data_IF_252512612646
#
_entry.id   IF_252512612646
#
_cell.length_a   1.000
_cell.length_b   1.000
_cell.length_c   1.000
_cell.angle_alpha   90.00
_cell.angle_beta   90.00
_cell.angle_gamma   90.00
#
_symmetry.space_group_name_H-M   'P 1'
#
loop_
_entity.id
_entity.type
_entity.pdbx_description
1 polymer ?
#
# COMPACT_ATOMS: atom_id res chain seq x y z
N UNK A 1 37.48 -19.70 -52.65
CA UNK A 1 35.90 -19.40 -52.36
C UNK A 1 35.31 -18.24 -53.50
N UNK A 2 34.61 -18.41 -54.56
CA UNK A 2 34.07 -17.58 -55.48
C UNK A 2 33.14 -16.23 -54.62
N UNK A 3 33.35 -14.85 -54.95
CA UNK A 3 32.84 -13.96 -54.25
C UNK A 3 31.18 -14.15 -54.00
N UNK A 4 30.60 -14.48 -55.30
CA UNK A 4 29.43 -15.07 -54.86
C UNK A 4 28.94 -16.06 -54.02
N UNK A 5 29.61 -17.28 -53.64
CA UNK A 5 29.61 -17.47 -52.65
C UNK A 5 29.58 -17.27 -50.96
N UNK A 6 30.59 -16.26 -51.00
CA UNK A 6 30.60 -15.18 -50.01
C UNK A 6 29.74 -14.53 -49.40
N UNK A 7 29.21 -13.81 -50.45
CA UNK A 7 27.93 -13.04 -50.64
C UNK A 7 27.14 -13.94 -49.85
N UNK A 8 26.65 -14.32 -50.72
CA UNK A 8 25.62 -15.63 -50.57
C UNK A 8 25.65 -16.11 -49.06
N UNK A 9 26.77 -16.65 -48.33
CA UNK A 9 27.07 -17.21 -46.91
C UNK A 9 26.72 -15.83 -45.92
N UNK A 10 27.03 -14.63 -46.42
CA UNK A 10 27.02 -13.17 -45.61
C UNK A 10 25.71 -13.10 -45.10
N UNK A 11 24.88 -13.23 -46.31
CA UNK A 11 23.27 -12.63 -46.28
C UNK A 11 22.10 -13.96 -45.67
N UNK A 12 23.01 -15.38 -45.70
CA UNK A 12 22.12 -16.00 -45.03
C UNK A 12 22.81 -16.21 -43.43
N UNK A 13 23.58 -15.60 -43.23
CA UNK A 13 24.18 -15.61 -41.85
C UNK A 13 23.12 -14.13 -40.97
N UNK A 14 23.11 -13.05 -41.65
CA UNK A 14 22.44 -11.85 -41.42
C UNK A 14 20.98 -12.29 -40.81
N UNK A 15 20.14 -12.85 -42.03
CA UNK A 15 19.15 -13.71 -41.67
C UNK A 15 18.69 -14.31 -40.56
N UNK A 16 19.79 -15.42 -40.44
CA UNK A 16 19.79 -16.24 -39.46
C UNK A 16 19.94 -15.28 -37.96
N UNK A 17 20.95 -14.74 -37.83
CA UNK A 17 21.02 -13.62 -36.67
C UNK A 17 19.65 -12.67 -36.71
N UNK A 18 18.91 -11.88 -37.17
CA UNK A 18 17.92 -11.53 -37.06
C UNK A 18 16.71 -12.36 -36.46
N UNK A 19 16.38 -13.41 -37.56
CA UNK A 19 15.99 -14.34 -37.14
C UNK A 19 16.05 -14.71 -35.57
N UNK A 20 16.98 -15.28 -34.95
CA UNK A 20 17.21 -15.63 -33.63
C UNK A 20 16.96 -13.95 -32.47
N UNK A 21 17.40 -13.07 -32.80
CA UNK A 21 17.37 -11.68 -32.42
C UNK A 21 15.65 -11.60 -32.10
N UNK A 22 14.91 -11.83 -33.43
CA UNK A 22 13.54 -11.28 -32.79
C UNK A 22 12.72 -12.88 -32.05
N UNK A 23 13.03 -13.70 -32.35
CA UNK A 23 12.74 -15.20 -31.22
C UNK A 23 12.89 -14.79 -29.98
N UNK A 24 14.20 -13.88 -29.83
CA UNK A 24 14.37 -13.87 -28.21
C UNK A 24 13.52 -12.47 -27.89
N UNK A 25 13.39 -11.09 -28.49
CA UNK A 25 13.39 -9.93 -28.22
C UNK A 25 11.46 -10.04 -28.45
N UNK A 26 10.67 -10.78 -29.18
CA UNK A 26 9.47 -11.37 -29.41
C UNK A 26 8.60 -11.62 -28.12
N UNK A 27 8.92 -12.77 -27.72
CA UNK A 27 8.84 -13.27 -26.42
C UNK A 27 9.12 -12.18 -25.26
N UNK A 28 10.24 -12.03 -25.09
CA UNK A 28 10.58 -10.77 -23.79
C UNK A 28 9.34 -9.49 -23.61
N UNK A 29 9.11 -8.97 -25.23
CA UNK A 29 8.56 -7.81 -25.17
C UNK A 29 6.60 -7.91 -25.01
N UNK A 30 6.23 -9.19 -25.35
CA UNK A 30 4.90 -9.79 -25.11
C UNK A 30 4.88 -9.90 -23.33
N UNK A 31 5.62 -10.83 -23.16
CA UNK A 31 5.87 -11.14 -21.69
C UNK A 31 6.01 -9.87 -20.47
N UNK A 32 6.68 -8.63 -21.19
CA UNK A 32 6.50 -7.85 -20.28
C UNK A 32 5.18 -7.45 -19.66
N UNK A 33 5.62 -6.46 -18.52
CA UNK A 33 4.11 -6.43 -17.56
C UNK A 33 4.07 -4.67 -17.83
N UNK A 34 3.04 -4.16 -18.17
CA UNK A 34 2.52 -2.53 -18.05
C UNK A 34 2.62 -2.48 -16.64
N UNK A 35 3.09 -1.23 -15.90
CA UNK A 35 3.13 -1.27 -14.38
C UNK A 35 2.18 0.26 -14.21
N UNK A 36 2.25 0.97 -15.18
CA UNK A 36 1.67 2.41 -15.12
C UNK A 36 0.53 2.36 -13.90
N UNK A 37 -0.34 1.82 -13.87
CA UNK A 37 -1.34 1.52 -12.78
C UNK A 37 -1.01 1.34 -11.46
N UNK A 38 0.05 0.64 -11.08
CA UNK A 38 0.50 0.46 -10.27
C UNK A 38 1.28 1.81 -9.13
N UNK A 39 2.38 2.25 -10.74
CA UNK A 39 2.89 3.37 -10.41
C UNK A 39 1.97 4.80 -9.96
N UNK A 40 1.01 4.31 -10.76
CA UNK A 40 -0.34 5.89 -10.49
C UNK A 40 -0.82 5.23 -9.13
N UNK A 41 -1.04 4.25 -8.59
CA UNK A 41 -1.43 4.11 -7.18
C UNK A 41 -0.49 4.53 -6.42
N UNK A 42 0.94 4.40 -6.67
CA UNK A 42 1.70 4.98 -5.34
C UNK A 42 1.71 6.18 -5.29
N UNK A 43 2.19 7.26 -6.73
CA UNK A 43 1.41 8.17 -6.65
C UNK A 43 0.55 9.22 -6.39
N UNK A 44 -0.48 8.72 -6.45
CA UNK A 44 -1.75 8.76 -5.92
C UNK A 44 -2.14 9.01 -3.85
N UNK A 45 -1.25 7.85 -3.54
CA UNK A 45 -0.85 7.55 -2.15
C UNK A 45 0.43 8.17 -1.50
N UNK A 46 1.09 8.62 -2.12
CA UNK A 46 2.18 9.38 -1.82
C UNK A 46 1.97 10.92 -2.21
N UNK A 47 1.32 11.06 -2.85
CA UNK A 47 0.57 12.51 -2.96
C UNK A 47 -0.54 13.16 -1.77
N UNK A 48 -1.37 12.00 -1.08
CA UNK A 48 -2.08 12.43 -0.36
C UNK A 48 -1.67 13.43 0.61
N UNK A 49 -1.96 14.14 1.45
CA UNK A 49 -1.94 15.52 2.44
C UNK A 49 -1.49 14.94 3.49
N UNK A 50 -2.05 13.59 4.11
CA UNK A 50 -2.09 13.17 5.76
C UNK A 50 -0.66 12.44 5.54
N UNK A 51 -0.60 11.56 4.13
CA UNK A 51 0.93 10.84 3.88
C UNK A 51 1.83 11.79 3.55
N UNK A 52 1.99 12.38 2.75
CA UNK A 52 3.03 13.38 2.90
C UNK A 52 3.35 13.70 4.07
N UNK A 53 2.71 13.96 5.39
CA UNK A 53 3.07 14.18 6.88
C UNK A 53 4.19 13.12 7.05
N UNK A 54 4.01 12.27 6.57
CA UNK A 54 4.62 11.07 7.88
C UNK A 54 5.63 10.14 6.49
N UNK A 55 5.73 10.56 5.59
CA UNK A 55 6.43 9.72 4.25
C UNK A 55 7.10 10.79 3.29
N UNK A 56 8.20 10.26 2.83
CA UNK A 56 8.62 10.98 1.72
C UNK A 56 8.64 10.78 0.62
N UNK A 57 8.50 9.51 0.40
CA UNK A 57 8.62 8.61 -1.09
C UNK A 57 7.54 7.54 -1.26
N UNK A 58 6.78 7.08 -1.78
CA UNK A 58 6.21 5.89 -2.14
C UNK A 58 6.07 5.63 -3.59
N UNK A 59 6.59 4.35 -3.71
CA UNK A 59 6.79 3.55 -4.69
C UNK A 59 6.27 2.06 -4.88
N UNK A 60 6.58 1.00 -5.81
CA UNK A 60 6.15 0.22 -6.25
C UNK A 60 7.38 -0.87 -6.01
N UNK A 61 7.34 -1.98 -5.43
CA UNK A 61 8.50 -2.72 -5.11
C UNK A 61 7.77 -4.23 -5.59
N UNK A 62 8.51 -5.28 -6.76
CA UNK A 62 8.33 -6.73 -6.90
C UNK A 62 8.70 -7.17 -5.53
N UNK A 63 7.92 -8.30 -4.99
CA UNK A 63 7.80 -8.43 -3.90
C UNK A 63 8.62 -9.93 -3.97
N UNK A 64 9.26 -10.58 -5.25
CA UNK A 64 10.24 -11.69 -5.54
C UNK A 64 10.31 -11.94 -6.69
N UNK A 65 11.34 -12.28 -7.50
CA UNK A 65 11.48 -13.26 -9.02
C UNK A 65 10.89 -14.04 -9.18
N UNK A 66 10.14 -14.77 -8.40
CA UNK A 66 9.19 -16.27 -8.46
C UNK A 66 7.94 -15.62 -8.86
N UNK A 67 7.47 -14.91 -8.69
CA UNK A 67 6.03 -14.09 -9.19
C UNK A 67 6.23 -12.77 -9.50
N UNK A 68 6.10 -12.73 -11.02
CA UNK A 68 6.30 -10.89 -11.46
C UNK A 68 5.05 -10.52 -11.53
N UNK A 69 4.04 -10.67 -10.74
CA UNK A 69 2.97 -9.96 -11.13
C UNK A 69 2.16 -9.56 -9.40
N UNK A 70 3.01 -9.79 -8.42
CA UNK A 70 2.77 -9.70 -7.32
C UNK A 70 4.11 -8.30 -6.47
N UNK A 71 3.74 -7.35 -6.00
CA UNK A 71 4.00 -6.56 -5.79
C UNK A 71 3.75 -6.12 -4.31
N UNK A 72 4.52 -5.37 -3.57
CA UNK A 72 4.54 -4.23 -2.57
C UNK A 72 4.61 -2.78 -2.10
N UNK A 73 3.53 -2.37 -1.54
CA UNK A 73 3.96 -0.93 -1.85
C UNK A 73 4.72 -0.18 -0.78
N UNK A 74 5.98 1.08 -0.95
CA UNK A 74 6.96 0.60 -0.39
C UNK A 74 7.23 2.50 0.49
N UNK A 75 6.98 2.59 1.41
CA UNK A 75 7.31 4.26 2.22
C UNK A 75 8.40 4.16 2.76
N UNK A 76 9.24 5.57 2.46
CA UNK A 76 10.08 5.76 2.74
C UNK A 76 9.79 6.53 4.44
N UNK A 77 9.76 6.74 5.27
CA UNK A 77 9.60 6.99 6.57
C UNK A 77 10.06 8.48 6.62
N UNK A 78 9.72 9.17 7.45
CA UNK A 78 10.25 10.45 7.83
C UNK A 78 9.98 10.23 9.50
N UNK A 79 11.01 11.46 9.87
CA UNK A 79 10.81 11.18 11.49
C UNK A 79 9.93 11.10 11.95
N UNK A 80 8.64 12.13 11.84
CA UNK A 80 7.25 12.90 12.26
C UNK A 80 6.86 11.35 12.60
N UNK A 81 7.17 9.73 11.49
CA UNK A 81 6.38 8.70 11.55
C UNK A 81 6.97 7.70 12.67
N UNK A 82 8.75 7.92 12.53
CA UNK A 82 9.29 6.71 13.82
C UNK A 82 9.11 7.52 15.04
N UNK A 83 8.51 8.31 15.67
CA UNK A 83 8.45 9.19 16.48
C UNK A 83 7.04 8.76 17.49
N UNK A 84 5.74 8.36 16.48
CA UNK A 84 5.20 7.85 16.81
C UNK A 84 4.49 6.75 17.86
N UNK A 85 3.79 7.00 18.65
CA UNK A 85 3.54 5.27 19.30
C UNK A 85 3.41 4.47 18.54
N UNK A 86 3.55 2.69 18.53
CA UNK A 86 3.47 1.59 17.83
C UNK A 86 1.95 1.66 17.37
N UNK A 87 1.09 2.31 18.02
CA UNK A 87 -0.44 2.50 17.49
C UNK A 87 -1.07 3.69 16.97
N UNK A 88 -0.12 4.71 16.76
CA UNK A 88 -0.32 5.99 15.68
C UNK A 88 0.35 5.40 14.32
N UNK A 89 1.51 4.73 14.43
CA UNK A 89 2.75 4.00 13.66
C UNK A 89 1.09 3.32 12.75
N UNK A 90 0.22 2.23 13.40
CA UNK A 90 -0.70 1.13 12.97
C UNK A 90 -1.48 2.19 12.14
N UNK A 91 -2.54 3.10 12.70
CA UNK A 91 -3.44 3.35 12.30
C UNK A 91 -2.84 4.90 11.39
N UNK A 92 -1.44 5.51 11.24
CA UNK A 92 -0.75 6.01 10.02
C UNK A 92 -0.84 4.95 8.92
N UNK A 93 -0.24 3.78 8.96
CA UNK A 93 0.14 2.86 7.76
C UNK A 93 -1.25 2.14 7.54
N UNK A 94 -2.82 2.26 8.25
CA UNK A 94 -3.84 1.95 7.71
C UNK A 94 -4.50 3.73 6.77
N UNK A 95 -4.28 4.73 6.95
CA UNK A 95 -4.59 5.73 6.30
C UNK A 95 -3.95 5.49 4.64
N UNK A 96 -2.82 4.75 4.33
CA UNK A 96 -1.81 4.55 3.56
C UNK A 96 -2.84 3.57 2.72
N UNK A 97 -3.09 2.09 3.45
CA UNK A 97 -3.95 1.19 3.06
C UNK A 97 -5.21 1.32 2.34
N UNK A 98 -6.10 2.54 3.08
CA UNK A 98 -7.56 2.99 2.86
C UNK A 98 -7.64 3.86 1.30
N UNK A 99 -6.36 4.39 1.43
CA UNK A 99 -5.87 5.31 -0.42
C UNK A 99 -5.64 4.12 -0.93
N UNK A 100 -5.06 3.03 -0.86
CA UNK A 100 -4.33 1.85 -1.86
C UNK A 100 -5.42 1.43 -2.03
N UNK A 101 -6.86 1.02 -1.22
CA UNK A 101 -7.86 0.10 -1.29
C UNK A 101 -9.08 1.13 -2.62
N UNK A 102 -8.84 2.15 -2.30
CA UNK A 102 -9.72 3.49 -3.28
C UNK A 102 -9.30 2.94 -4.60
N UNK A 103 -7.64 2.48 -5.18
CA UNK A 103 -7.09 3.47 -6.19
C UNK A 103 -6.78 1.45 -6.35
N UNK A 104 -7.09 0.51 -5.91
CA UNK A 104 -6.67 -0.93 -6.56
C UNK A 104 -7.33 -1.96 -6.82
N UNK A 105 -8.84 -1.45 -7.07
CA UNK A 105 -9.71 -2.11 -7.40
C UNK A 105 -10.31 -3.76 -7.18
N UNK A 106 -10.39 -3.63 -5.86
CA UNK A 106 -10.29 -4.74 -4.96
C UNK A 106 -9.12 -5.51 -5.12
N UNK A 107 -7.94 -4.94 -5.41
CA UNK A 107 -6.26 -5.87 -4.91
C UNK A 107 -6.06 -6.53 -6.48
N UNK A 108 -7.11 -6.22 -7.67
CA UNK A 108 -6.84 -6.77 -9.24
C UNK A 108 -6.71 -5.26 -10.05
N UNK A 109 -5.17 -5.24 -10.01
CA UNK A 109 -5.10 -4.08 -10.73
C UNK A 109 -4.47 -4.16 -12.48
N UNK A 110 -4.91 -3.37 -13.21
CA UNK A 110 -4.65 -3.84 -14.78
C UNK A 110 -3.03 -3.89 -15.32
N UNK A 111 -2.24 -4.95 -15.53
CA UNK A 111 -0.79 -4.86 -15.45
C UNK A 111 -0.69 -5.02 -17.75
N UNK A 112 -1.71 -4.99 -18.19
CA UNK A 112 -1.78 -4.91 -19.65
C UNK A 112 -1.76 -6.48 -20.07
N UNK A 113 -2.03 -6.30 -21.22
CA UNK A 113 -2.23 -8.40 -22.18
C UNK A 113 -3.12 -8.99 -21.44
N UNK A 114 -4.06 -8.47 -20.49
CA UNK A 114 -5.23 -9.46 -19.55
C UNK A 114 -4.45 -9.84 -18.16
N UNK A 115 -2.90 -9.14 -18.16
CA UNK A 115 -2.33 -9.68 -16.77
C UNK A 115 -2.92 -8.82 -15.67
N UNK A 116 -2.78 -9.50 -14.52
CA UNK A 116 -3.38 -8.90 -13.17
C UNK A 116 -2.60 -8.79 -12.49
N UNK A 117 -1.62 -7.72 -11.75
CA UNK A 117 -1.27 -8.01 -10.62
C UNK A 117 -2.26 -7.45 -9.23
N UNK A 118 -1.02 -8.15 -8.11
CA UNK A 118 -1.92 -7.49 -7.08
C UNK A 118 -0.43 -6.69 -5.90
N UNK A 119 -0.96 -6.02 -4.68
CA UNK A 119 -0.53 -5.82 -3.78
C UNK A 119 -0.69 -6.96 -2.89
N UNK A 120 0.37 -7.25 -2.22
CA UNK A 120 0.73 -8.16 -1.16
C UNK A 120 0.86 -7.74 0.72
N UNK A 121 1.98 -6.50 0.21
CA UNK A 121 2.25 -5.55 1.70
C UNK A 121 2.52 -4.61 2.02
N UNK A 122 2.71 -3.70 2.82
CA UNK A 122 2.51 -2.07 2.46
C UNK A 122 3.85 -2.45 3.87
N UNK A 123 5.19 -2.05 3.07
CA UNK A 123 6.55 -1.75 3.88
C UNK A 123 7.00 -0.22 3.99
N UNK A 124 7.22 -0.18 5.29
CA UNK A 124 7.52 1.25 5.72
C UNK A 124 8.93 1.39 6.13
N UNK A 125 9.99 1.82 5.30
CA UNK A 125 11.49 1.86 5.37
C UNK A 125 12.13 3.11 6.80
N UNK A 126 11.86 3.50 7.44
CA UNK A 126 12.56 4.62 8.04
C UNK A 126 13.67 4.90 8.02
N UNK A 127 14.74 4.04 7.35
CA UNK A 127 16.22 4.45 6.51
C UNK A 127 15.86 3.94 4.93
N UNK A 128 15.62 4.32 3.74
CA UNK A 128 16.04 3.69 2.24
C UNK A 128 16.97 2.98 2.59
N UNK A 129 18.43 3.19 3.24
CA UNK A 129 19.42 2.42 3.40
C UNK A 129 19.60 0.79 4.12
N UNK A 130 18.43 0.95 5.16
CA UNK A 130 18.12 -0.01 6.49
C UNK A 130 17.31 -1.22 5.78
N UNK A 131 17.45 -2.14 5.46
CA UNK A 131 16.64 -3.20 5.18
C UNK A 131 16.23 -3.70 6.21
N UNK A 132 17.22 -3.50 7.37
CA UNK A 132 16.52 -4.32 8.70
C UNK A 132 15.15 -3.78 9.18
N UNK A 133 15.48 -2.56 9.60
CA UNK A 133 14.58 -1.45 10.30
C UNK A 133 13.24 -1.60 9.39
N UNK A 134 11.97 -2.45 9.61
CA UNK A 134 11.24 -2.22 8.75
C UNK A 134 9.56 -2.59 9.68
N UNK A 135 8.25 -1.74 8.92
CA UNK A 135 7.18 -1.72 10.06
C UNK A 135 6.42 -2.45 8.62
N UNK A 136 5.54 -3.84 8.38
CA UNK A 136 5.48 -4.67 7.46
C UNK A 136 3.32 -4.73 7.91
N UNK A 137 2.79 -4.33 7.09
CA UNK A 137 1.14 -4.60 7.17
C UNK A 137 1.03 -5.34 6.24
N UNK A 138 0.50 -6.59 6.01
CA UNK A 138 -0.68 -7.52 5.05
C UNK A 138 -1.86 -6.51 4.36
N UNK A 139 -1.39 -6.60 2.66
CA UNK A 139 -2.14 -5.73 2.34
C UNK A 139 -3.62 -6.60 1.79
N UNK A 140 -4.77 -6.00 2.89
CA UNK A 140 -5.71 -6.39 2.56
C UNK A 140 -6.67 -5.51 1.80
N UNK A 141 -7.57 -5.80 0.58
CA UNK A 141 -8.33 -4.73 0.18
C UNK A 141 -9.59 -4.55 1.00
N UNK A 142 -10.04 -5.15 2.05
CA UNK A 142 -10.76 -5.26 2.75
C UNK A 142 -10.79 -4.59 4.71
N UNK A 143 -9.60 -4.33 4.88
CA UNK A 143 -9.48 -4.65 6.19
C UNK A 143 -9.59 -3.00 6.52
N UNK A 144 -10.11 -2.50 7.66
CA UNK A 144 -10.22 -1.10 7.82
C UNK A 144 -8.41 -0.85 8.69
N UNK A 145 -8.44 0.11 9.06
CA UNK A 145 -7.07 0.64 10.16
C UNK A 145 -6.66 -0.36 11.24
N UNK A 146 -7.82 -0.44 12.26
CA UNK A 146 -8.09 -1.01 13.63
C UNK A 146 -7.85 -2.68 13.22
N UNK A 147 -8.17 -2.79 12.03
CA UNK A 147 -7.97 -4.86 11.95
C UNK A 147 -7.11 -5.09 10.97
N UNK A 148 -6.20 -4.38 11.26
CA UNK A 148 -4.56 -4.41 10.79
C UNK A 148 -3.43 -5.05 12.01
N UNK A 149 -2.71 -5.73 11.59
CA UNK A 149 -1.82 -6.03 12.26
C UNK A 149 -0.27 -5.25 11.94
N UNK A 150 0.18 -4.22 12.40
CA UNK A 150 1.62 -3.86 12.30
C UNK A 150 2.86 -4.54 12.96
N UNK A 151 3.38 -5.58 11.93
CA UNK A 151 4.72 -5.99 12.09
C UNK A 151 5.96 -5.12 12.00
N UNK A 152 6.05 -5.80 13.20
CA UNK A 152 7.74 -3.98 14.01
C UNK A 152 9.08 -5.39 13.56
N UNK A 153 10.23 -4.89 12.56
CA UNK A 153 10.87 -5.58 12.95
C UNK A 153 12.30 -4.81 13.12
N UNK A 154 12.33 -5.18 14.49
CA UNK A 154 13.42 -3.94 14.94
C UNK A 154 14.96 -4.91 15.27
N UNK A 155 16.22 -4.39 15.52
CA UNK A 155 17.68 -4.68 16.01
C UNK A 155 16.87 -5.20 17.58
N UNK A 156 17.70 -6.53 17.58
CA UNK A 156 17.62 -6.80 19.02
C UNK A 156 19.36 -6.00 20.01
N UNK A 157 20.26 -5.40 19.26
CA UNK A 157 21.31 -4.45 20.03
C UNK A 157 21.42 -3.48 19.35
N UNK A 158 21.95 -1.86 19.46
CA UNK A 158 22.35 -1.25 18.86
C UNK A 158 23.61 -1.38 18.06
N UNK A 159 24.37 -2.73 18.35
CA UNK A 159 25.45 -2.98 17.68
C UNK A 159 24.99 -3.17 15.79
N UNK A 160 25.49 -2.21 14.96
CA UNK A 160 24.93 -2.66 13.73
C UNK A 160 25.58 -4.07 13.04
N UNK A 161 26.48 -4.56 13.48
CA UNK A 161 27.23 -5.98 12.92
C UNK A 161 26.35 -6.99 13.78
N UNK A 162 25.46 -6.84 14.66
CA UNK A 162 24.10 -8.11 15.11
C UNK A 162 23.11 -8.20 14.07
N UNK A 163 23.11 -9.82 13.59
CA UNK A 163 21.90 -10.19 12.75
C UNK A 163 20.71 -10.99 13.41
N UNK A 164 21.13 -10.07 14.81
CA UNK A 164 19.91 -10.56 15.64
C UNK A 164 18.69 -9.51 15.48
N UNK A 165 17.34 -9.97 14.79
CA UNK A 165 15.84 -8.97 14.91
C UNK A 165 14.86 -9.94 16.22
N UNK A 166 14.36 -8.39 16.76
CA UNK A 166 12.88 -9.41 17.24
C UNK A 166 11.81 -8.53 16.30
N UNK A 167 10.51 -9.20 16.23
CA UNK A 167 9.40 -9.22 15.63
C UNK A 167 8.31 -8.85 16.84
N UNK A 168 7.81 -8.00 16.46
CA UNK A 168 6.44 -7.72 17.61
C UNK A 168 5.33 -7.30 16.51
N UNK A 169 4.43 -7.87 17.12
CA UNK A 169 3.34 -7.14 16.39
C UNK A 169 2.16 -6.43 17.19
N UNK A 170 1.65 -5.43 16.49
CA UNK A 170 0.85 -4.46 17.09
C UNK A 170 -0.38 -4.49 16.83
N UNK A 171 -0.85 -4.89 17.47
CA UNK A 171 -2.81 -5.06 17.19
C UNK A 171 -3.60 -3.85 17.56
N UNK A 172 -5.13 -3.20 17.19
CA UNK A 172 -5.78 -2.19 18.45
C UNK A 172 -6.43 -2.87 18.95
N UNK A 173 -5.98 -2.15 20.11
CA UNK A 173 -6.93 -2.04 21.45
C UNK A 173 -7.43 -1.01 22.20
N UNK A 174 -9.03 -1.17 22.64
CA UNK A 174 -9.53 0.26 22.73
C UNK A 174 -9.03 0.59 24.34
N UNK A 175 -8.36 -0.02 24.90
CA UNK A 175 -8.78 -0.35 27.01
C UNK A 175 -7.11 0.60 26.55
N UNK A 176 -5.83 0.44 25.44
CA UNK A 176 -5.35 1.67 25.63
C UNK A 176 -4.91 2.93 25.35
N UNK A 177 -5.94 3.53 25.62
CA UNK A 177 -6.39 4.69 25.13
C UNK A 177 -6.42 5.56 26.48
N UNK A 178 -5.92 5.16 27.87
CA UNK A 178 -6.22 5.73 29.13
C UNK A 178 -5.31 6.46 29.48
N UNK A 179 -4.38 7.06 28.46
CA UNK A 179 -2.77 7.39 28.61
C UNK A 179 -2.22 8.38 27.67
N UNK A 180 -2.44 9.88 28.28
CA UNK A 180 -1.06 10.79 27.00
C UNK A 180 -1.80 11.47 25.73
N UNK A 181 -1.79 13.18 25.66
CA UNK A 181 -1.36 14.00 26.52
C UNK A 181 -2.14 15.05 25.75
N UNK A 182 -2.51 16.40 26.00
CA UNK A 182 -2.81 17.65 25.79
C UNK A 182 -2.26 18.03 24.34
N UNK A 183 -2.28 18.12 23.29
CA UNK A 183 -2.25 18.31 21.48
C UNK A 183 -3.89 19.17 21.63
N UNK A 184 -3.45 20.79 21.16
CA UNK A 184 -4.38 21.77 20.93
C UNK A 184 -5.12 21.61 19.57
N UNK A 185 -6.45 20.25 19.87
CA UNK A 185 -6.90 20.48 18.94
C UNK A 185 -8.15 20.95 18.64
N UNK A 186 -7.92 22.22 16.99
CA UNK A 186 -9.01 22.45 16.70
C UNK A 186 -10.44 21.32 16.29
N UNK A 187 -11.63 22.14 17.23
CA UNK A 187 -12.52 21.43 17.01
C UNK A 187 -13.24 21.19 15.98
N UNK A 188 -12.62 20.18 15.16
CA UNK A 188 -13.04 19.28 14.28
C UNK A 188 -14.37 18.94 14.04
N UNK A 189 -15.50 19.57 13.73
CA UNK A 189 -16.56 18.57 13.61
C UNK A 189 -16.71 17.76 12.50
N UNK A 190 -17.75 16.73 12.70
CA UNK A 190 -18.21 15.66 11.49
C UNK A 190 -18.75 16.61 10.00
N UNK A 191 -17.89 16.17 9.19
CA UNK A 191 -18.58 16.79 7.61
C UNK A 191 -18.01 15.19 6.95
N UNK A 192 -19.35 15.34 6.06
CA UNK A 192 -19.47 14.74 4.59
C UNK A 192 -18.22 14.84 3.99
N UNK A 193 -17.63 13.83 3.55
CA UNK A 193 -16.39 13.80 2.74
C UNK A 193 -15.37 13.23 3.80
N UNK A 194 -15.30 13.43 4.86
CA UNK A 194 -14.37 12.32 5.72
C UNK A 194 -14.09 11.08 5.15
N UNK A 195 -13.01 10.71 5.67
CA UNK A 195 -12.07 9.26 5.44
C UNK A 195 -12.61 8.44 7.16
N UNK A 196 -12.62 7.66 7.10
CA UNK A 196 -13.13 6.84 8.43
C UNK A 196 -12.54 7.31 9.37
N UNK A 197 -10.95 7.24 9.17
CA UNK A 197 -9.85 7.64 10.30
C UNK A 197 -10.06 9.43 10.65
N UNK A 198 -10.35 9.79 9.68
CA UNK A 198 -10.93 11.69 10.25
C UNK A 198 -11.95 11.74 11.49
N UNK A 199 -13.25 10.43 10.96
CA UNK A 199 -14.28 10.36 11.77
C UNK A 199 -13.67 9.93 12.88
N UNK A 200 -13.19 9.27 13.44
CA UNK A 200 -12.39 8.13 14.42
C UNK A 200 -11.62 9.11 15.48
N UNK A 201 -11.04 9.94 14.69
CA UNK A 201 -10.52 11.13 15.53
C UNK A 201 -11.28 11.91 16.25
N UNK A 202 -12.60 12.33 15.63
CA UNK A 202 -13.48 12.72 16.28
C UNK A 202 -13.82 13.17 17.56
N UNK A 203 -13.69 13.60 18.86
CA UNK A 203 -13.96 13.29 20.02
C UNK A 203 -15.38 13.12 20.56
N UNK A 204 -16.42 13.86 19.28
CA UNK A 204 -17.52 13.93 19.60
C UNK A 204 -18.52 12.06 19.02
N UNK A 205 -17.32 11.54 18.29
CA UNK A 205 -17.93 10.03 17.10
C UNK A 205 -16.60 9.06 18.04
N UNK A 206 -15.40 9.21 17.71
CA UNK A 206 -14.26 7.97 17.97
C UNK A 206 -14.96 6.92 16.65
N UNK A 207 -14.40 5.79 17.35
CA UNK A 207 -15.57 4.04 17.13
C UNK A 207 -16.36 4.12 17.06
N UNK A 208 -17.10 3.57 16.19
CA UNK A 208 -18.78 3.08 16.10
C UNK A 208 -18.46 1.92 16.99
N UNK A 209 -20.23 1.85 17.54
CA UNK A 209 -20.37 0.69 18.43
C UNK A 209 -20.50 -0.72 17.59
N UNK A 210 -20.98 -0.72 16.50
CA UNK A 210 -20.92 -1.68 15.36
C UNK A 210 -20.71 -0.78 13.70
N UNK A 211 -20.73 -2.17 12.73
CA UNK A 211 -20.05 -1.60 11.33
C UNK A 211 -20.74 -2.96 10.98
N UNK A 212 -21.55 -2.51 9.85
CA UNK A 212 -22.39 -3.36 9.10
C UNK A 212 -21.68 -3.18 7.49
N UNK A 213 -20.95 -3.75 7.11
CA UNK A 213 -20.24 -3.65 5.82
C UNK A 213 -21.38 -4.57 4.85
N UNK A 214 -21.26 -4.08 3.47
CA UNK A 214 -21.86 -4.33 2.42
C UNK A 214 -20.79 -4.13 1.22
N UNK A 215 -20.24 -5.54 0.40
CA UNK A 215 -19.55 -5.55 -0.68
C UNK A 215 -20.27 -5.82 -2.22
N UNK A 216 -20.07 -5.15 -2.93
CA UNK A 216 -21.41 -4.84 -4.39
C UNK A 216 -19.77 -4.90 -5.17
N UNK A 217 -20.67 -4.66 -6.76
CA UNK A 217 -19.63 -5.24 -7.88
C UNK A 217 -19.19 -3.46 -7.92
N UNK A 218 -19.63 -2.68 -7.75
CA UNK A 218 -19.81 -1.65 -7.80
C UNK A 218 -19.19 -0.43 -6.73
N UNK A 219 -18.70 -1.60 -5.59
CA UNK A 219 -17.61 -1.07 -4.29
C UNK A 219 -17.96 -1.72 -3.30
N UNK A 220 -17.56 -0.72 -2.04
CA UNK A 220 -18.12 -1.27 -0.39
C UNK A 220 -18.63 0.06 0.26
N UNK A 221 -20.15 -0.32 0.46
CA UNK A 221 -20.99 0.47 1.63
C UNK A 221 -20.65 0.08 2.85
N UNK A 222 -20.31 1.18 4.04
CA UNK A 222 -20.61 1.06 5.34
C UNK A 222 -21.38 1.25 6.35
N UNK A 223 -22.26 1.22 7.14
CA UNK A 223 -22.80 1.56 7.93
C UNK A 223 -22.17 1.61 9.46
N UNK A 224 -22.08 2.90 10.23
CA UNK A 224 -21.39 2.53 11.72
C UNK A 224 -22.25 3.21 12.30
N UNK A 225 -22.91 2.42 13.42
CA UNK A 225 -23.34 2.80 14.39
C UNK A 225 -23.21 3.12 15.72
N UNK A 226 -23.80 4.11 16.69
CA UNK A 226 -23.18 5.31 17.16
C UNK A 226 -24.53 5.21 18.36
N UNK A 227 -25.55 4.11 18.65
CA UNK A 227 -26.24 3.80 18.85
C UNK A 227 -27.66 4.44 18.53
N UNK A 228 -28.31 6.22 18.45
CA UNK A 228 -29.14 6.22 17.26
C UNK A 228 -28.98 7.45 16.31
N UNK A 229 -27.37 7.17 16.06
CA UNK A 229 -26.98 7.81 15.30
C UNK A 229 -26.27 7.38 14.05
N UNK A 230 -26.07 7.30 12.64
CA UNK A 230 -25.82 6.54 12.07
C UNK A 230 -24.34 7.05 10.83
N UNK A 231 -23.62 6.44 10.75
CA UNK A 231 -22.88 7.57 9.69
C UNK A 231 -22.74 6.20 8.40
N UNK A 232 -22.93 6.81 7.34
CA UNK A 232 -23.15 5.96 5.70
C UNK A 232 -21.56 6.36 5.09
N UNK A 233 -20.45 5.28 5.06
CA UNK A 233 -19.35 5.25 4.22
C UNK A 233 -19.48 4.68 2.30
N UNK A 234 -19.24 5.67 1.68
CA UNK A 234 -19.13 4.89 0.12
C UNK A 234 -17.78 4.66 0.01
N UNK A 235 -17.17 3.66 -0.36
CA UNK A 235 -15.65 3.21 -0.51
C UNK A 235 -14.48 4.16 0.51
N UNK A 236 -15.04 4.31 1.72
CA UNK A 236 -14.09 4.69 2.90
C UNK A 236 -14.41 6.50 2.68
N UNK A 237 -15.45 7.16 2.17
CA UNK A 237 -15.28 8.35 2.17
C UNK A 237 -17.15 8.53 3.00
N UNK A 238 -16.86 9.23 3.98
CA UNK A 238 -18.31 9.31 4.59
C UNK A 238 -19.44 10.74 3.44
N UNK A 239 -20.54 9.55 3.61
CA UNK A 239 -21.27 10.27 2.86
C UNK A 239 -23.11 10.39 2.81
N UNK A 240 -23.27 10.19 4.13
CA UNK A 240 -24.41 10.56 5.22
C UNK A 240 -24.65 10.26 6.28
N UNK A 241 -24.93 11.37 7.32
CA UNK A 241 -24.94 11.50 8.64
C UNK A 241 -26.21 11.47 9.09
N UNK A 242 -27.09 10.56 9.93
CA UNK A 242 -28.06 10.31 10.48
C UNK A 242 -28.10 10.52 11.67
N UNK A 243 -28.84 11.39 12.48
CA UNK A 243 -29.35 11.59 13.46
C UNK A 243 -31.07 11.95 14.17
#
# INVERSE_FOLDING_TARGET
>A
MSKKKIILLISTLSVVVVGIILAITIPMYINRLDTSNLDTIAEKVGNDKGVKKNFNQVWMSKTDKSNDKVYDLVLAAKPSFTQLSDKEKLLTVGEVMEITQKNSNLNKIDCGKDKVCSIAHIFVHPDKHDKVLRYEVDYDPLNTPEENTLLIKDRVDDNPESTGFQRREVTYSENDDEQSEDEEYQEKKIAIGMTKQEVIQLKDWGRPMSIHKTTTASGINEQWVYGSRYLYFDNGVLTTIQE
#
